data_IF_847786447631
#
_entry.id   IF_847786447631
#
_cell.length_a   1.000
_cell.length_b   1.000
_cell.length_c   1.000
_cell.angle_alpha   90.00
_cell.angle_beta   90.00
_cell.angle_gamma   90.00
#
_symmetry.space_group_name_H-M   'P 1'
#
loop_
_entity.id
_entity.type
_entity.pdbx_description
1 polymer ?
#
# COMPACT_ATOMS: atom_id res chain seq x y z
N UNK A 1 7.57 -8.11 32.15
CA UNK A 1 6.62 -9.19 33.11
C UNK A 1 8.10 -10.45 32.88
N UNK A 2 7.66 -10.59 31.32
CA UNK A 2 8.73 -12.07 31.06
C UNK A 2 9.91 -12.24 30.98
N UNK A 3 10.42 -10.71 30.86
CA UNK A 3 12.43 -10.96 30.39
C UNK A 3 12.58 -11.79 29.97
N UNK A 4 11.88 -11.94 28.41
CA UNK A 4 12.44 -12.30 27.04
C UNK A 4 12.60 -11.41 26.25
N UNK A 5 13.36 -11.67 25.00
CA UNK A 5 13.84 -10.28 23.79
C UNK A 5 12.93 -10.26 23.31
N UNK A 6 12.94 -9.39 22.46
CA UNK A 6 11.68 -9.13 21.21
C UNK A 6 11.49 -9.91 20.06
N UNK A 7 13.01 -10.64 19.53
CA UNK A 7 12.61 -11.85 19.14
C UNK A 7 11.97 -13.47 19.34
N UNK A 8 11.63 -13.40 20.89
CA UNK A 8 10.86 -14.26 21.20
C UNK A 8 9.19 -13.94 21.41
N UNK A 9 9.58 -13.25 20.74
CA UNK A 9 7.69 -13.24 20.26
C UNK A 9 7.13 -13.04 18.57
N UNK A 10 6.39 -13.93 18.62
CA UNK A 10 6.07 -13.98 16.97
C UNK A 10 4.51 -13.25 16.96
N UNK A 11 4.65 -12.96 15.63
CA UNK A 11 2.75 -13.09 15.27
C UNK A 11 2.36 -12.47 13.80
N UNK A 12 1.37 -12.90 13.48
CA UNK A 12 0.96 -12.99 11.93
C UNK A 12 1.57 -11.71 11.35
N UNK A 13 0.94 -10.77 11.72
CA UNK A 13 0.97 -9.48 11.18
C UNK A 13 0.46 -8.24 12.21
N UNK A 14 0.99 -7.19 11.91
CA UNK A 14 0.91 -5.98 12.88
C UNK A 14 -0.34 -5.24 12.74
N UNK A 15 -1.13 -4.77 13.68
CA UNK A 15 -2.53 -4.53 13.56
C UNK A 15 -2.55 -2.85 14.07
N UNK A 16 -3.87 -2.50 13.77
CA UNK A 16 -4.37 -0.55 13.61
C UNK A 16 -4.01 -0.41 15.78
N UNK A 17 -2.88 0.59 15.58
CA UNK A 17 -3.50 1.51 16.91
C UNK A 17 -4.22 1.65 17.37
N UNK A 18 -5.42 2.87 16.52
CA UNK A 18 -6.52 2.72 17.13
C UNK A 18 -7.90 1.83 16.82
N UNK A 19 -7.46 1.13 17.19
CA UNK A 19 -8.71 0.12 17.10
C UNK A 19 -8.72 -1.13 18.60
N UNK A 20 -10.09 -1.78 18.87
CA UNK A 20 -9.70 -3.08 19.69
C UNK A 20 -9.53 -4.07 18.49
N UNK A 21 -8.58 -4.83 18.83
CA UNK A 21 -7.88 -5.54 18.80
C UNK A 21 -7.89 -6.70 19.08
N UNK A 22 -8.37 -7.53 18.45
CA UNK A 22 -7.82 -9.47 18.87
C UNK A 22 -6.90 -10.06 17.87
N UNK A 23 -5.71 -10.40 18.49
CA UNK A 23 -4.51 -11.19 17.42
C UNK A 23 -4.30 -12.37 18.19
N UNK A 24 -3.58 -13.61 17.78
CA UNK A 24 -2.72 -14.21 18.41
C UNK A 24 -1.61 -14.19 18.06
N UNK A 25 -0.35 -14.26 19.51
CA UNK A 25 0.67 -14.58 19.32
C UNK A 25 1.63 -15.33 19.96
N UNK A 26 2.64 -15.88 19.51
CA UNK A 26 3.53 -16.95 19.59
C UNK A 26 4.76 -16.26 21.25
N UNK A 27 4.81 -16.66 22.26
CA UNK A 27 5.45 -16.46 23.14
C UNK A 27 6.87 -17.64 23.57
N UNK A 28 8.01 -17.27 23.58
CA UNK A 28 8.72 -18.67 23.98
C UNK A 28 8.81 -18.32 25.72
N UNK A 29 7.97 -19.19 26.08
CA UNK A 29 7.84 -19.08 27.29
C UNK A 29 6.77 -19.92 28.37
N UNK A 30 6.77 -20.42 29.78
CA UNK A 30 5.94 -20.98 30.33
C UNK A 30 4.34 -20.68 30.25
N UNK A 31 3.68 -21.65 30.10
CA UNK A 31 2.12 -21.35 29.91
C UNK A 31 1.44 -20.67 31.01
N UNK A 32 2.39 -21.36 32.23
CA UNK A 32 1.88 -20.56 33.75
C UNK A 32 2.63 -19.29 33.99
N UNK A 33 3.57 -18.72 33.17
CA UNK A 33 3.94 -17.75 33.29
C UNK A 33 2.95 -16.18 32.38
N UNK A 34 3.17 -16.90 31.15
CA UNK A 34 1.65 -16.18 30.37
C UNK A 34 0.28 -16.13 31.25
N UNK A 35 -0.28 -16.84 31.75
CA UNK A 35 -1.33 -16.76 32.21
C UNK A 35 -1.61 -15.66 33.39
N UNK A 36 -0.32 -16.05 33.96
CA UNK A 36 -0.58 -14.75 34.91
C UNK A 36 -0.03 -13.00 34.89
N UNK A 37 0.15 -13.17 33.22
CA UNK A 37 0.69 -11.56 33.15
C UNK A 37 -0.61 -10.36 32.77
N UNK A 38 -0.45 -9.17 33.30
CA UNK A 38 -1.39 -8.49 33.13
C UNK A 38 -1.21 -7.11 32.82
N UNK A 39 -1.89 -6.42 31.91
CA UNK A 39 -1.51 -5.24 31.23
C UNK A 39 -2.53 -4.49 31.52
N UNK A 40 -2.36 -2.85 31.32
CA UNK A 40 -3.59 -2.32 31.71
C UNK A 40 -4.34 -1.74 30.45
N UNK A 41 -3.47 -2.02 29.45
CA UNK A 41 -4.20 -1.79 27.84
C UNK A 41 -4.27 -2.87 26.97
N UNK A 42 -4.10 -3.88 27.38
CA UNK A 42 -5.08 -4.95 26.96
C UNK A 42 -4.65 -6.62 27.69
N UNK A 43 -5.70 -7.65 27.05
CA UNK A 43 -5.64 -8.39 27.87
C UNK A 43 -5.13 -10.05 27.24
N UNK A 44 -5.23 -10.89 27.77
CA UNK A 44 -4.87 -12.52 27.82
C UNK A 44 -5.78 -13.34 27.77
N UNK A 45 -6.69 -13.39 26.13
CA UNK A 45 -7.94 -13.79 26.53
C UNK A 45 -7.80 -15.48 26.57
N UNK A 46 -7.17 -16.30 26.00
CA UNK A 46 -6.92 -17.39 25.90
C UNK A 46 -5.30 -17.87 25.82
N UNK A 47 -4.51 -18.37 26.18
CA UNK A 47 -3.23 -19.25 26.73
C UNK A 47 -3.30 -20.82 26.25
N UNK A 48 -2.56 -21.26 25.69
CA UNK A 48 -2.28 -22.32 25.36
C UNK A 48 -0.75 -23.04 24.52
N UNK A 49 -0.15 -24.21 24.60
CA UNK A 49 0.78 -24.67 23.92
C UNK A 49 0.44 -24.97 22.85
N UNK A 50 1.28 -24.45 21.92
CA UNK A 50 1.30 -25.17 19.98
C UNK A 50 3.22 -25.65 19.97
N UNK A 51 3.16 -26.34 18.76
CA UNK A 51 4.26 -26.70 18.55
C UNK A 51 4.72 -25.96 17.23
N UNK A 52 3.88 -24.84 16.63
CA UNK A 52 4.42 -24.19 15.55
C UNK A 52 4.46 -22.77 16.28
N UNK A 53 5.77 -22.02 15.87
CA UNK A 53 5.56 -20.62 16.43
C UNK A 53 4.88 -19.75 15.15
N UNK A 54 4.52 -18.69 15.29
CA UNK A 54 3.71 -17.46 13.96
C UNK A 54 4.73 -17.00 13.26
N UNK A 55 4.49 -16.74 12.56
CA UNK A 55 5.39 -15.70 11.12
C UNK A 55 4.61 -14.97 10.85
N UNK A 56 5.21 -13.79 10.04
CA UNK A 56 4.11 -13.23 9.62
C UNK A 56 3.99 -13.62 8.10
N UNK A 57 2.68 -13.56 7.98
CA UNK A 57 1.76 -14.03 7.05
C UNK A 57 0.79 -15.31 7.60
N UNK A 58 1.18 -15.67 8.54
CA UNK A 58 0.52 -17.27 9.34
C UNK A 58 -0.96 -16.14 9.40
N UNK A 59 -1.88 -15.37 8.81
CA UNK A 59 -3.17 -14.73 8.90
C UNK A 59 -4.03 -14.80 7.57
N UNK A 60 -5.32 -15.73 7.16
CA UNK A 60 -6.01 -15.30 6.53
C UNK A 60 -6.06 -14.22 5.58
N UNK A 61 -6.39 -13.01 6.90
CA UNK A 61 -7.32 -11.64 6.97
C UNK A 61 -7.69 -11.28 7.83
N UNK A 62 -8.15 -10.68 8.71
CA UNK A 62 -8.93 -9.87 9.80
C UNK A 62 -10.89 -9.47 9.42
N UNK A 63 -11.45 -10.11 10.84
CA UNK A 63 -12.48 -9.51 10.71
C UNK A 63 -12.69 -8.07 10.99
N UNK A 64 -13.29 -7.22 9.84
CA UNK A 64 -13.60 -5.67 10.64
C UNK A 64 -15.25 -5.68 10.78
N UNK A 65 -14.90 -4.85 11.75
CA UNK A 65 -16.64 -4.01 12.26
C UNK A 65 -16.05 -2.51 12.84
N UNK A 66 -16.65 -1.92 11.81
CA UNK A 66 -16.80 -0.35 11.44
C UNK A 66 -17.86 0.78 11.72
N UNK A 67 -17.61 1.33 12.95
CA UNK A 67 -18.62 2.04 12.98
C UNK A 67 -18.38 3.88 12.35
N UNK A 68 -19.10 3.76 11.49
CA UNK A 68 -19.23 5.16 10.72
C UNK A 68 -20.00 6.21 11.40
N UNK A 69 -20.01 7.31 12.24
CA UNK A 69 -20.57 8.28 12.53
C UNK A 69 -20.03 9.90 11.86
N UNK A 70 -21.51 10.24 12.06
CA UNK A 70 -21.21 11.89 11.36
C UNK A 70 -21.70 11.76 9.88
N UNK A 71 -22.63 11.14 9.53
CA UNK A 71 -22.71 10.85 7.94
C UNK A 71 -23.60 11.99 7.78
N UNK A 72 -23.36 13.06 6.34
CA UNK A 72 -23.67 14.09 5.84
C UNK A 72 -25.39 13.87 5.36
N UNK A 73 -26.17 12.41 5.07
CA UNK A 73 -27.48 12.08 4.85
C UNK A 73 -28.59 12.68 4.52
N UNK A 74 -28.67 13.36 5.84
CA UNK A 74 -29.44 14.13 7.41
C UNK A 74 -30.53 13.47 7.15
N UNK A 75 -31.10 12.46 6.21
CA UNK A 75 -32.05 11.46 6.45
C UNK A 75 -31.56 9.76 6.57
N UNK A 76 -32.23 9.14 7.23
CA UNK A 76 -32.00 7.32 7.50
C UNK A 76 -32.61 6.68 6.85
N UNK A 77 -33.19 7.11 6.27
CA UNK A 77 -33.83 6.57 4.68
C UNK A 77 -32.81 6.26 3.76
N UNK A 78 -32.01 7.50 3.19
CA UNK A 78 -31.47 7.97 2.60
C UNK A 78 -30.28 7.34 2.36
N UNK A 79 -29.81 7.38 3.16
CA UNK A 79 -28.66 6.40 3.99
C UNK A 79 -28.59 4.80 4.17
N UNK A 80 -29.65 4.27 4.51
CA UNK A 80 -30.16 2.76 4.41
C UNK A 80 -30.25 2.47 2.93
N UNK A 81 -31.11 3.36 2.20
CA UNK A 81 -30.74 3.26 0.37
C UNK A 81 -29.56 3.06 -0.23
N UNK A 82 -28.40 4.06 0.16
CA UNK A 82 -27.01 4.18 -0.19
C UNK A 82 -26.36 3.17 0.01
N UNK A 83 -26.54 2.77 1.29
CA UNK A 83 -25.66 1.90 2.20
C UNK A 83 -25.97 0.14 1.61
N UNK A 84 -27.76 0.15 1.24
CA UNK A 84 -28.34 -1.10 0.81
C UNK A 84 -27.24 -1.37 -0.64
N UNK A 85 -27.49 0.01 -1.33
CA UNK A 85 -27.40 -0.29 -3.09
C UNK A 85 -25.47 -0.51 -2.76
N UNK A 86 -24.66 -0.01 -2.24
CA UNK A 86 -23.99 0.00 -2.52
C UNK A 86 -22.76 -1.65 -2.00
N UNK A 87 -24.01 -1.99 -0.73
CA UNK A 87 -23.34 -3.57 -0.05
C UNK A 87 -23.66 -4.52 -2.12
N UNK A 88 -25.36 -4.12 -1.97
CA UNK A 88 -25.73 -5.50 -2.86
C UNK A 88 -24.75 -5.32 -4.56
N UNK A 89 -24.32 -3.88 -4.78
CA UNK A 89 -23.51 -4.14 -5.42
C UNK A 89 -22.32 -4.64 -5.29
N UNK A 90 -21.37 -4.60 -4.15
CA UNK A 90 -20.16 -5.11 -3.96
C UNK A 90 -20.76 -6.59 -3.90
N UNK A 91 -21.75 -7.78 -3.19
CA UNK A 91 -21.78 -8.15 -3.17
C UNK A 91 -22.17 -9.07 -4.90
N UNK A 92 -22.82 -8.51 -5.28
CA UNK A 92 -23.17 -8.81 -6.84
C UNK A 92 -21.92 -8.58 -8.17
N UNK A 93 -20.66 -7.76 -7.42
CA UNK A 93 -19.66 -8.08 -8.36
C UNK A 93 -18.65 -9.28 -7.66
N UNK A 94 -18.94 -9.55 -6.73
CA UNK A 94 -18.27 -10.61 -5.45
C UNK A 94 -16.86 -9.42 -4.90
N UNK A 95 -17.30 -8.29 -4.63
CA UNK A 95 -16.03 -7.81 -4.31
C UNK A 95 -15.76 -6.11 -4.38
N UNK A 96 -14.70 -5.71 -4.07
CA UNK A 96 -14.40 -4.11 -4.61
C UNK A 96 -13.08 -3.78 -4.85
N UNK A 97 -12.76 -3.13 -5.58
CA UNK A 97 -11.52 -2.32 -6.40
C UNK A 97 -10.21 -2.42 -5.43
N UNK A 98 -9.20 -2.94 -5.96
CA UNK A 98 -8.03 -3.02 -4.48
C UNK A 98 -7.33 -2.46 -5.30
N UNK A 99 -7.62 -0.96 -4.69
CA UNK A 99 -6.99 0.43 -4.74
C UNK A 99 -6.28 0.32 -4.16
N UNK A 100 -4.74 1.17 -3.82
CA UNK A 100 -3.70 1.46 -2.93
C UNK A 100 -4.63 2.60 -2.65
N UNK A 101 -5.01 3.40 -0.88
CA UNK A 101 -5.22 3.86 -0.36
C UNK A 101 -4.65 5.30 -0.28
N UNK A 102 -5.05 6.39 -0.06
CA UNK A 102 -4.35 7.48 0.15
C UNK A 102 -2.85 7.31 0.72
N UNK A 103 -3.15 6.47 1.99
CA UNK A 103 -2.23 6.77 3.03
C UNK A 103 -0.62 5.89 2.67
N UNK A 104 -0.65 5.41 1.43
CA UNK A 104 0.64 4.96 0.37
C UNK A 104 1.01 6.13 -0.33
N UNK A 105 0.35 7.06 -0.28
CA UNK A 105 1.18 8.26 -0.80
C UNK A 105 1.90 9.26 -0.07
N UNK A 106 1.28 9.49 0.87
CA UNK A 106 1.58 10.04 2.36
C UNK A 106 0.45 10.60 2.81
N UNK A 107 0.50 10.78 4.09
CA UNK A 107 -0.68 10.86 4.92
C UNK A 107 -1.05 12.68 5.21
N UNK A 108 0.14 13.24 5.01
CA UNK A 108 0.05 14.80 5.26
C UNK A 108 0.41 15.44 3.66
N UNK A 109 1.28 14.99 3.25
CA UNK A 109 1.60 15.26 1.97
C UNK A 109 1.83 14.09 1.09
N UNK A 110 0.76 14.08 -0.19
CA UNK A 110 0.87 13.38 -1.33
C UNK A 110 1.72 13.27 -2.41
N UNK A 111 2.89 13.48 -2.02
CA UNK A 111 4.19 13.14 -2.71
C UNK A 111 5.11 11.94 -3.20
N UNK A 112 5.14 10.98 -2.29
CA UNK A 112 5.50 9.95 -2.36
C UNK A 112 5.74 9.08 -3.51
N UNK A 113 4.55 9.08 -4.74
CA UNK A 113 4.84 8.20 -6.04
C UNK A 113 5.55 9.38 -6.75
N UNK A 114 5.09 11.19 -6.82
CA UNK A 114 6.56 12.15 -7.48
C UNK A 114 7.29 11.96 -7.16
N UNK A 115 7.75 11.63 -6.03
CA UNK A 115 9.38 11.25 -5.23
C UNK A 115 9.82 10.22 -6.08
N UNK A 116 9.09 8.98 -6.21
CA UNK A 116 9.24 7.53 -6.35
C UNK A 116 9.23 8.10 -8.64
N UNK A 117 8.48 8.46 -9.17
CA UNK A 117 8.36 8.90 -10.51
C UNK A 117 10.03 9.94 -10.64
N UNK A 118 10.42 10.59 -10.24
CA UNK A 118 12.04 11.04 -10.56
C UNK A 118 12.83 10.28 -10.10
N UNK A 119 13.19 9.17 -9.23
CA UNK A 119 13.89 8.09 -9.21
C UNK A 119 14.01 7.58 -10.09
N UNK A 120 12.71 6.79 -10.65
CA UNK A 120 12.30 5.86 -11.59
C UNK A 120 12.88 6.46 -13.27
N UNK A 121 12.68 8.03 -13.16
CA UNK A 121 13.24 8.96 -14.63
C UNK A 121 14.77 8.79 -14.36
N UNK A 122 15.66 8.33 -13.02
CA UNK A 122 16.85 8.54 -13.22
C UNK A 122 16.82 10.14 -12.31
N UNK A 123 16.22 11.24 -12.33
CA UNK A 123 15.86 12.92 -11.90
C UNK A 123 16.32 12.35 -10.04
N UNK A 124 17.38 11.96 -9.93
CA UNK A 124 17.59 12.06 -8.75
C UNK A 124 17.42 13.14 -7.68
N UNK A 125 18.02 14.41 -8.41
CA UNK A 125 17.74 16.07 -8.69
C UNK A 125 16.47 16.32 -7.85
N UNK A 126 15.70 16.12 -8.77
CA UNK A 126 13.84 16.25 -9.32
C UNK A 126 13.48 14.91 -7.70
N UNK A 127 13.47 14.13 -7.11
CA UNK A 127 13.42 13.27 -6.51
C UNK A 127 14.06 14.26 -5.23
N UNK A 128 14.79 14.30 -4.77
CA UNK A 128 15.43 15.34 -3.95
C UNK A 128 14.59 16.41 -3.52
N UNK A 129 14.23 17.57 -4.50
CA UNK A 129 13.76 18.87 -4.72
C UNK A 129 12.61 18.39 -4.53
N UNK A 130 11.75 17.57 -4.87
CA UNK A 130 10.20 17.35 -4.11
C UNK A 130 9.78 16.96 -2.79
N UNK A 131 11.36 16.33 -2.59
CA UNK A 131 11.46 16.39 -0.93
C UNK A 131 11.14 17.48 0.27
N UNK A 132 12.44 18.06 -0.34
CA UNK A 132 12.55 19.00 0.58
C UNK A 132 12.27 20.48 -0.08
N UNK A 133 11.98 21.23 -0.95
CA UNK A 133 11.76 22.22 -1.69
C UNK A 133 10.58 22.21 -2.17
N UNK A 134 9.15 21.57 -2.36
CA UNK A 134 7.93 22.01 -2.90
C UNK A 134 7.03 22.41 -1.71
N UNK A 135 6.68 23.92 -1.91
CA UNK A 135 6.03 24.37 -0.67
C UNK A 135 4.12 23.79 -0.83
N UNK A 136 3.35 23.71 -0.51
CA UNK A 136 2.16 23.16 -0.41
C UNK A 136 0.99 24.31 0.34
N UNK A 137 -0.25 24.44 -0.19
CA UNK A 137 -0.67 25.25 0.70
C UNK A 137 -1.14 24.47 1.71
N UNK A 138 -1.97 25.44 2.92
CA UNK A 138 -1.70 24.89 4.10
C UNK A 138 -0.88 24.45 5.13
N UNK A 139 0.30 24.25 4.53
CA UNK A 139 1.67 23.81 5.48
C UNK A 139 2.11 24.82 6.49
N UNK A 140 2.31 24.80 7.53
CA UNK A 140 2.55 25.88 8.66
C UNK A 140 3.88 26.52 7.85
N UNK A 141 3.60 28.03 8.63
CA UNK A 141 3.94 28.97 7.47
C UNK A 141 5.52 29.40 7.68
N UNK A 142 6.15 28.58 8.69
CA UNK A 142 7.89 28.42 9.18
C UNK A 142 8.56 27.19 7.78
N UNK A 143 7.83 25.95 7.45
CA UNK A 143 8.47 25.23 7.15
C UNK A 143 8.01 25.56 5.63
N UNK A 144 6.39 26.10 5.23
CA UNK A 144 6.26 26.52 3.64
C UNK A 144 7.31 27.84 3.22
N UNK A 145 7.65 28.76 4.09
CA UNK A 145 9.05 29.38 3.92
C UNK A 145 10.17 28.71 3.58
N UNK A 146 10.72 27.80 4.56
CA UNK A 146 11.82 27.15 4.30
C UNK A 146 11.85 26.53 2.81
N UNK A 147 11.32 25.93 2.50
CA UNK A 147 10.95 24.92 1.28
C UNK A 147 10.71 26.41 0.08
N UNK A 148 9.67 26.96 -0.04
CA UNK A 148 9.83 28.18 -1.30
C UNK A 148 11.57 28.66 -1.13
N UNK A 149 12.43 28.72 -0.38
CA UNK A 149 13.37 29.32 -0.39
C UNK A 149 14.58 28.46 -1.49
N UNK A 150 14.35 27.26 -1.58
CA UNK A 150 14.67 26.45 -2.04
C UNK A 150 14.45 26.21 -3.27
N UNK A 151 12.93 26.44 -3.63
CA UNK A 151 12.28 26.23 -4.77
C UNK A 151 13.17 27.80 -5.36
N UNK A 152 13.24 28.55 -4.74
CA UNK A 152 13.03 30.01 -5.67
C UNK A 152 14.69 30.42 -5.79
N UNK A 153 16.02 28.79 -5.04
CA UNK A 153 17.13 29.32 -5.74
C UNK A 153 18.27 29.33 -4.85
N UNK A 154 17.71 29.62 -3.32
CA UNK A 154 18.96 30.07 -2.00
C UNK A 154 19.62 28.71 -1.62
N UNK A 155 21.08 29.11 -1.38
CA UNK A 155 21.77 28.08 -0.72
C UNK A 155 21.41 27.15 -0.21
N UNK A 156 21.98 26.34 0.08
CA UNK A 156 21.29 25.45 1.35
C UNK A 156 22.19 25.59 2.47
N UNK A 157 22.99 26.42 2.95
CA UNK A 157 23.30 26.72 4.14
C UNK A 157 22.19 27.86 4.90
N UNK A 158 21.89 28.59 3.32
CA UNK A 158 21.25 29.77 4.33
C UNK A 158 19.62 29.56 4.84
N UNK A 159 19.64 28.08 3.35
CA UNK A 159 18.59 27.33 4.32
C UNK A 159 18.40 26.32 5.03
N UNK A 160 19.05 25.55 5.38
CA UNK A 160 19.80 25.28 6.90
C UNK A 160 19.54 26.08 8.17
N UNK A 161 19.53 26.92 7.94
CA UNK A 161 19.09 28.11 9.17
C UNK A 161 17.56 28.56 9.15
N UNK A 162 17.14 28.03 8.43
CA UNK A 162 15.64 28.29 8.61
C UNK A 162 14.82 27.41 8.65
N UNK A 163 15.21 26.49 8.13
CA UNK A 163 14.94 25.30 8.34
C UNK A 163 14.48 24.36 9.71
N UNK A 164 12.95 24.29 9.86
CA UNK A 164 12.82 24.17 11.37
C UNK A 164 12.79 22.67 12.01
N UNK A 165 13.60 22.77 13.32
CA UNK A 165 14.29 21.09 13.20
C UNK A 165 13.83 20.46 13.79
N UNK A 166 12.77 20.33 14.00
CA UNK A 166 11.80 19.09 13.99
C UNK A 166 11.65 18.33 12.05
N UNK A 167 12.06 18.89 11.15
CA UNK A 167 12.23 18.24 9.85
C UNK A 167 13.69 17.83 10.05
N UNK A 168 14.06 16.32 10.73
CA UNK A 168 15.33 15.97 10.70
C UNK A 168 16.02 16.14 9.19
N UNK A 169 14.85 14.90 8.95
CA UNK A 169 15.15 14.11 7.82
C UNK A 169 15.46 14.72 6.54
N UNK A 170 14.94 16.17 6.27
CA UNK A 170 14.78 17.08 5.70
C UNK A 170 16.42 18.07 5.93
N UNK A 171 16.43 18.24 6.64
CA UNK A 171 17.81 18.69 7.47
C UNK A 171 19.21 17.96 7.36
N UNK A 172 19.11 16.44 7.30
CA UNK A 172 20.22 15.60 6.73
C UNK A 172 20.36 15.72 5.48
N UNK A 173 19.48 15.55 4.78
CA UNK A 173 19.74 15.85 3.01
C UNK A 173 20.21 17.48 2.89
N UNK A 174 19.57 18.42 3.43
CA UNK A 174 20.24 19.66 3.47
C UNK A 174 21.66 19.83 3.64
N UNK A 175 22.18 19.16 4.77
CA UNK A 175 23.76 19.10 5.67
C UNK A 175 24.63 18.42 4.39
N UNK A 176 23.99 16.86 4.02
CA UNK A 176 23.95 16.19 3.02
C UNK A 176 25.11 17.33 1.65
N UNK A 177 23.93 17.78 1.07
CA UNK A 177 24.53 18.88 -0.32
C UNK A 177 25.14 19.81 0.41
N UNK A 178 25.29 20.35 1.44
CA UNK A 178 26.19 21.23 1.57
C UNK A 178 27.54 20.34 1.44
N UNK A 179 28.20 19.48 2.30
CA UNK A 179 29.11 19.19 2.48
C UNK A 179 29.88 18.32 1.15
N UNK A 180 28.73 17.73 0.65
CA UNK A 180 29.05 17.10 -0.99
C UNK A 180 27.58 17.67 -2.04
N UNK A 181 28.30 18.74 -2.42
CA UNK A 181 27.10 19.28 -3.85
C UNK A 181 27.34 18.10 -4.86
N UNK A 182 26.07 18.44 -5.39
CA UNK A 182 25.45 17.53 -6.21
C UNK A 182 25.06 16.06 -6.13
N UNK A 183 25.78 15.78 -4.87
CA UNK A 183 25.66 13.82 -4.61
C UNK A 183 24.25 14.08 -3.78
N UNK A 184 23.37 13.76 -5.03
CA UNK A 184 21.75 13.61 -4.73
C UNK A 184 21.43 12.23 -4.09
N UNK A 185 21.99 11.33 -5.19
CA UNK A 185 22.16 9.45 -4.56
C UNK A 185 22.30 9.63 -2.78
N UNK A 186 23.71 10.42 -2.54
CA UNK A 186 23.91 10.54 -1.48
C UNK A 186 22.70 10.80 -0.38
N UNK A 187 22.38 12.11 -0.86
CA UNK A 187 21.43 12.47 0.11
C UNK A 187 19.96 11.88 0.23
N UNK A 188 19.35 11.39 -1.09
CA UNK A 188 18.46 9.69 -1.00
C UNK A 188 19.14 8.88 0.26
N UNK A 189 20.20 8.60 0.28
CA UNK A 189 20.56 7.27 1.18
C UNK A 189 20.63 8.22 2.48
N UNK A 190 20.70 9.70 2.79
CA UNK A 190 20.14 9.88 4.23
C UNK A 190 18.90 9.83 5.02
N UNK A 191 17.64 9.16 3.64
CA UNK A 191 16.33 8.98 4.47
C UNK A 191 16.50 7.26 4.80
N UNK A 192 15.83 6.85 6.18
CA UNK A 192 15.81 4.93 6.44
C UNK A 192 15.41 4.68 5.08
N UNK A 193 16.45 3.48 5.26
CA UNK A 193 16.21 2.40 3.79
C UNK A 193 14.03 1.89 3.55
N UNK A 194 13.84 2.46 4.41
CA UNK A 194 12.07 1.64 4.62
C UNK A 194 11.11 2.98 3.46
N UNK A 195 11.98 4.03 3.75
CA UNK A 195 11.32 5.25 3.31
C UNK A 195 11.82 5.12 2.04
N UNK A 196 13.10 5.24 1.72
CA UNK A 196 13.56 5.31 0.04
C UNK A 196 12.87 4.48 -0.73
N UNK A 197 12.88 2.87 -0.37
CA UNK A 197 12.41 1.86 -1.48
C UNK A 197 10.46 2.33 -1.38
N UNK A 198 9.48 2.95 -0.08
CA UNK A 198 8.28 3.34 -0.28
C UNK A 198 8.27 4.18 -1.02
N UNK A 199 9.40 5.26 -1.66
CA UNK A 199 9.14 6.26 -3.14
C UNK A 199 9.05 5.14 -4.18
N UNK A 200 9.71 4.24 -4.85
CA UNK A 200 9.22 3.43 -5.72
C UNK A 200 8.10 2.79 -5.54
N UNK A 201 7.83 2.08 -4.38
CA UNK A 201 6.68 1.16 -4.73
C UNK A 201 5.44 2.15 -4.26
N UNK A 202 5.61 3.65 -3.87
CA UNK A 202 4.41 4.58 -4.11
C UNK A 202 4.13 4.72 -5.57
N UNK A 203 5.13 4.87 -6.61
CA UNK A 203 5.36 5.28 -7.64
C UNK A 203 4.50 3.73 -8.41
N UNK A 204 4.60 2.51 -8.06
CA UNK A 204 4.26 1.50 -8.70
C UNK A 204 2.64 1.50 -8.48
N UNK A 205 2.57 1.83 -7.08
CA UNK A 205 1.04 1.79 -6.81
C UNK A 205 0.40 2.97 -7.28
N UNK A 206 0.91 3.95 -7.83
CA UNK A 206 -0.12 5.10 -9.01
C UNK A 206 -0.05 4.70 -10.21
N UNK A 207 0.80 3.60 -10.68
CA UNK A 207 0.37 3.04 -12.34
C UNK A 207 -0.70 2.08 -12.10
N UNK A 208 -0.73 1.18 -11.15
CA UNK A 208 -1.57 -0.26 -10.98
C UNK A 208 -3.03 0.40 -10.46
N UNK A 209 -3.10 1.93 -10.26
CA UNK A 209 -4.43 2.31 -9.57
C UNK A 209 -4.97 3.16 -10.58
N UNK A 210 -4.09 3.33 -11.56
CA UNK A 210 -4.45 3.96 -13.14
C UNK A 210 -4.81 2.84 -14.31
N UNK A 211 -4.54 1.83 -14.09
CA UNK A 211 -4.34 0.63 -14.86
C UNK A 211 -6.06 -0.08 -14.20
N UNK A 212 -6.23 0.05 -12.71
CA UNK A 212 -7.31 -0.48 -12.26
C UNK A 212 -8.36 0.45 -12.54
N UNK A 213 -8.57 1.37 -12.80
CA UNK A 213 -9.08 2.60 -13.30
C UNK A 213 -9.73 2.67 -14.84
N UNK A 214 -8.74 2.64 -15.41
CA UNK A 214 -9.08 2.21 -16.92
C UNK A 214 -9.85 1.08 -17.08
N UNK A 215 -9.65 -0.20 -16.57
CA UNK A 215 -10.52 -1.63 -16.98
C UNK A 215 -11.76 -1.01 -16.22
N UNK A 216 -12.40 -0.65 -15.24
CA UNK A 216 -13.29 -0.23 -14.92
C UNK A 216 -14.40 0.93 -15.84
N UNK A 217 -13.09 1.70 -16.16
CA UNK A 217 -13.80 2.94 -17.34
C UNK A 217 -14.47 2.03 -18.84
N UNK A 218 -13.49 1.05 -19.25
CA UNK A 218 -13.92 -0.08 -20.45
C UNK A 218 -15.29 -0.99 -19.95
N UNK A 219 -15.58 -1.37 -18.58
CA UNK A 219 -16.68 -1.80 -17.99
C UNK A 219 -15.83 -3.36 -18.52
N UNK A 220 -14.60 -3.45 -18.16
CA UNK A 220 -14.38 -5.00 -18.14
C UNK A 220 -14.46 -5.80 -16.65
N UNK A 221 -15.03 -6.48 -16.33
CA UNK A 221 -15.10 -7.20 -14.90
C UNK A 221 -13.38 -7.49 -14.49
N UNK A 222 -13.94 -7.41 -12.98
CA UNK A 222 -12.85 -7.62 -12.13
C UNK A 222 -13.13 -9.22 -11.62
N UNK A 223 -13.83 -9.26 -11.73
CA UNK A 223 -14.51 -10.67 -10.56
C UNK A 223 -14.59 -11.61 -11.78
N UNK A 224 -14.11 -11.89 -13.20
CA UNK A 224 -14.14 -12.57 -13.98
C UNK A 224 -12.88 -12.32 -15.22
N UNK A 225 -12.18 -13.33 -15.53
CA UNK A 225 -10.88 -13.33 -16.76
C UNK A 225 -11.12 -13.03 -17.69
N UNK A 226 -10.89 -11.90 -18.64
CA UNK A 226 -11.15 -12.04 -20.42
C UNK A 226 -9.74 -12.50 -21.27
N UNK A 227 -9.74 -13.30 -21.69
CA UNK A 227 -8.37 -13.30 -22.88
C UNK A 227 -7.07 -12.15 -22.93
N UNK A 228 -6.12 -13.18 -22.56
CA UNK A 228 -4.88 -12.07 -22.46
C UNK A 228 -5.04 -11.74 -20.74
N UNK A 229 -5.64 -11.63 -19.90
CA UNK A 229 -5.54 -11.36 -18.62
C UNK A 229 -4.30 -12.65 -17.73
N UNK A 230 -3.97 -11.87 -16.96
CA UNK A 230 -2.92 -13.05 -16.04
C UNK A 230 -3.67 -12.71 -14.75
N UNK A 231 -3.55 -14.45 -14.47
CA UNK A 231 -4.39 -14.29 -12.98
C UNK A 231 -3.28 -15.33 -12.18
N UNK A 232 -3.28 -14.95 -10.76
CA UNK A 232 -2.38 -15.83 -9.87
C UNK A 232 -3.34 -16.93 -9.35
N UNK A 233 -3.11 -18.30 -9.10
CA UNK A 233 -3.74 -18.79 -8.44
C UNK A 233 -3.66 -19.06 -7.13
N UNK A 234 -4.75 -19.12 -6.38
CA UNK A 234 -4.32 -18.80 -4.72
C UNK A 234 -4.53 -20.33 -4.67
N UNK A 235 -3.11 -20.42 -3.31
CA UNK A 235 -3.22 -21.92 -2.46
C UNK A 235 -4.07 -21.41 -1.49
N UNK A 236 -5.10 -22.57 -1.25
CA UNK A 236 -6.06 -21.55 0.09
C UNK A 236 -5.70 -21.00 1.18
N UNK A 237 -6.09 -19.39 1.07
CA UNK A 237 -5.72 -18.34 2.23
C UNK A 237 -4.78 -17.00 1.62
N UNK A 238 -3.59 -17.75 0.65
CA UNK A 238 -2.46 -16.80 0.52
C UNK A 238 -1.52 -16.26 -1.08
N UNK A 239 -1.95 -14.91 -1.10
CA UNK A 239 -2.28 -14.56 -2.73
C UNK A 239 -0.35 -14.69 -2.37
N UNK A 240 0.39 -15.71 -3.07
CA UNK A 240 1.16 -15.67 -3.21
C UNK A 240 2.43 -14.73 -3.88
N UNK A 241 3.28 -13.95 -2.90
CA UNK A 241 4.69 -13.41 -3.07
C UNK A 241 5.08 -14.27 -4.54
N UNK A 242 5.51 -13.45 -5.92
CA UNK A 242 5.98 -13.97 -6.85
C UNK A 242 5.52 -15.52 -7.24
N UNK A 243 5.08 -15.09 -8.26
CA UNK A 243 4.74 -16.38 -9.08
C UNK A 243 4.05 -15.43 -10.55
N UNK A 244 4.90 -16.54 -11.24
CA UNK A 244 4.90 -15.49 -13.26
C UNK A 244 3.37 -15.92 -13.34
N UNK A 245 2.72 -15.47 -13.08
CA UNK A 245 0.85 -15.60 -13.16
C UNK A 245 0.27 -16.46 -14.58
N UNK A 246 -0.98 -17.18 -14.68
CA UNK A 246 -1.29 -17.71 -15.66
C UNK A 246 -1.78 -16.73 -16.86
N UNK A 247 -1.34 -16.63 -18.04
CA UNK A 247 -1.88 -16.11 -19.34
C UNK A 247 -3.47 -16.73 -19.15
N UNK A 248 -4.49 -16.25 -19.26
CA UNK A 248 -5.81 -16.49 -20.08
C UNK A 248 -5.63 -16.33 -21.39
N UNK A 249 -5.91 -17.89 -21.93
CA UNK A 249 -6.12 -17.95 -23.40
C UNK A 249 -7.70 -18.48 -23.57
N UNK A 250 -8.03 -18.42 -25.18
CA UNK A 250 -9.68 -18.81 -25.59
C UNK A 250 -9.86 -20.24 -24.97
N UNK A 251 -8.56 -21.46 -24.94
CA UNK A 251 -8.04 -22.71 -24.62
C UNK A 251 -8.87 -23.01 -23.00
N UNK A 252 -7.93 -21.98 -22.18
CA UNK A 252 -8.33 -22.29 -20.36
C UNK A 252 -9.12 -21.22 -20.41
N UNK A 253 -9.75 -20.43 -20.83
CA UNK A 253 -10.87 -19.27 -20.08
C UNK A 253 -11.67 -19.94 -19.23
N UNK A 254 -12.58 -21.01 -19.83
CA UNK A 254 -13.80 -21.89 -19.27
C UNK A 254 -13.11 -21.86 -17.81
N UNK A 255 -11.91 -22.64 -17.48
CA UNK A 255 -11.34 -23.58 -16.48
C UNK A 255 -11.02 -22.71 -15.57
N UNK A 256 -10.44 -21.01 -16.01
CA UNK A 256 -9.99 -20.26 -15.47
C UNK A 256 -10.54 -19.29 -14.91
N UNK A 257 -12.15 -19.07 -15.32
CA UNK A 257 -13.13 -18.56 -14.74
C UNK A 257 -14.04 -19.13 -14.00
N UNK A 258 -14.11 -20.64 -13.96
CA UNK A 258 -14.54 -21.38 -13.10
C UNK A 258 -13.85 -20.86 -11.42
N UNK A 259 -12.73 -21.25 -11.78
CA UNK A 259 -11.51 -21.51 -10.60
C UNK A 259 -12.00 -19.98 -9.58
N UNK A 260 -11.60 -18.35 -10.47
CA UNK A 260 -12.14 -17.46 -10.34
C UNK A 260 -13.34 -17.52 -9.26
N UNK A 261 -13.95 -17.65 -9.70
CA UNK A 261 -15.91 -18.22 -9.23
C UNK A 261 -15.58 -18.62 -8.16
N UNK A 262 -14.87 -20.00 -8.13
CA UNK A 262 -14.35 -20.53 -6.81
C UNK A 262 -13.72 -20.00 -5.74
N UNK A 263 -13.23 -19.31 -5.95
CA UNK A 263 -11.85 -18.30 -4.81
C UNK A 263 -11.14 -18.79 -5.04
N UNK A 264 -10.65 -19.98 -6.20
CA UNK A 264 -9.10 -20.16 -5.90
C UNK A 264 -8.59 -19.25 -7.33
N UNK A 265 -8.45 -18.85 -8.08
CA UNK A 265 -7.77 -17.33 -8.58
C UNK A 265 -8.05 -16.10 -8.79
N UNK A 266 -7.57 -15.22 -8.56
CA UNK A 266 -7.83 -14.19 -8.87
C UNK A 266 -7.41 -13.26 -10.58
N UNK A 267 -8.04 -12.32 -10.81
CA UNK A 267 -7.55 -11.52 -11.87
C UNK A 267 -6.35 -10.29 -11.10
N UNK A 268 -5.55 -10.44 -11.81
CA UNK A 268 -4.77 -9.31 -11.42
C UNK A 268 -4.38 -8.36 -12.20
N UNK A 269 -3.56 -7.41 -11.86
CA UNK A 269 -2.93 -5.87 -12.94
C UNK A 269 -1.40 -5.75 -12.42
N UNK A 270 -0.64 -5.00 -13.70
CA UNK A 270 -0.02 -4.80 -13.69
C UNK A 270 1.01 -3.58 -12.27
N UNK A 271 2.16 -4.45 -11.25
CA UNK A 271 2.70 -3.64 -10.49
C UNK A 271 4.34 -3.63 -11.41
N UNK A 272 3.93 -2.12 -12.23
CA UNK A 272 4.99 -1.88 -13.18
C UNK A 272 6.59 -1.85 -12.97
N UNK A 273 7.43 -2.73 -13.34
CA UNK A 273 9.26 -2.90 -12.96
C UNK A 273 9.82 -3.52 -14.21
N UNK A 274 10.81 -3.57 -13.86
CA UNK A 274 11.99 -4.20 -15.09
C UNK A 274 11.81 -4.99 -15.66
N UNK A 275 10.64 -6.40 -15.11
CA UNK A 275 10.23 -7.33 -15.52
C UNK A 275 9.23 -7.54 -16.94
N UNK A 276 9.69 -8.03 -17.21
CA UNK A 276 8.20 -8.14 -18.78
C UNK A 276 6.93 -9.19 -18.25
N UNK A 277 5.56 -8.31 -17.33
CA UNK A 277 5.12 -8.71 -16.80
C UNK A 277 3.26 -8.32 -17.14
N UNK A 278 3.67 -7.92 -18.46
CA UNK A 278 2.44 -7.42 -19.16
C UNK A 278 1.14 -8.26 -19.59
N UNK A 279 0.28 -8.30 -19.53
CA UNK A 279 -1.13 -8.59 -19.83
C UNK A 279 -0.78 -8.84 -21.41
N UNK A 280 -2.08 -9.75 -22.47
CA UNK A 280 -2.07 -9.25 -23.63
C UNK A 280 -3.63 -8.92 -23.79
N UNK A 281 -3.95 -8.59 -24.96
CA UNK A 281 -4.86 -8.08 -25.84
C UNK A 281 -5.52 -7.02 -24.94
N UNK A 282 -6.92 -7.06 -25.28
CA UNK A 282 -7.50 -5.72 -24.23
C UNK A 282 -6.76 -5.25 -22.75
N UNK A 283 -6.41 -6.09 -21.83
CA UNK A 283 -5.84 -5.71 -20.72
C UNK A 283 -4.44 -5.38 -21.09
N UNK A 284 -3.84 -5.98 -21.58
CA UNK A 284 -2.34 -5.70 -21.81
C UNK A 284 -2.17 -4.42 -23.08
N UNK A 285 -3.41 -3.84 -23.30
CA UNK A 285 -3.65 -2.58 -24.19
C UNK A 285 -3.55 -1.31 -23.09
N UNK A 286 -4.57 -1.77 -22.08
CA UNK A 286 -4.59 -0.78 -20.84
C UNK A 286 -3.58 -0.71 -20.20
N UNK A 287 -2.98 -1.87 -19.62
CA UNK A 287 -1.07 -1.60 -19.11
C UNK A 287 -0.47 -1.15 -19.74
N UNK A 288 0.21 -1.16 -20.98
CA UNK A 288 0.98 -0.36 -21.98
C UNK A 288 0.61 0.90 -22.49
N UNK A 289 -0.78 1.16 -22.64
CA UNK A 289 -1.20 2.68 -22.31
C UNK A 289 -1.01 3.47 -21.25
N UNK A 290 -1.12 2.94 -19.88
CA UNK A 290 -0.56 3.63 -18.38
C UNK A 290 0.73 3.94 -18.75
N UNK A 291 1.76 2.59 -19.22
CA UNK A 291 2.88 3.10 -18.96
C UNK A 291 3.58 3.98 -19.85
N UNK A 292 3.13 4.08 -21.53
CA UNK A 292 3.68 4.50 -22.36
C UNK A 292 3.18 6.18 -21.92
N UNK A 293 1.80 6.28 -21.36
CA UNK A 293 1.62 7.95 -21.02
C UNK A 293 2.31 8.32 -20.16
N UNK A 294 3.21 7.06 -19.28
CA UNK A 294 4.63 8.25 -18.32
C UNK A 294 5.44 8.17 -18.84
N UNK A 295 5.92 7.35 -20.14
CA UNK A 295 6.94 7.59 -21.13
C UNK A 295 8.02 6.55 -20.38
N UNK A 296 7.73 5.57 -19.47
CA UNK A 296 8.10 4.83 -18.84
C UNK A 296 8.80 3.21 -19.53
N UNK A 297 10.07 2.95 -19.77
CA UNK A 297 10.54 1.85 -19.87
C UNK A 297 11.14 0.92 -18.95
N UNK A 298 11.27 -0.99 -18.99
CA UNK A 298 11.93 -1.24 -17.90
C UNK A 298 12.63 -0.83 -16.88
N UNK A 299 13.67 -0.10 -17.65
CA UNK A 299 15.27 0.20 -17.15
C UNK A 299 14.79 0.95 -16.37
N UNK A 300 13.64 2.16 -16.63
CA UNK A 300 13.37 3.12 -15.69
C UNK A 300 13.45 2.32 -13.72
N UNK A 301 13.53 1.77 -13.95
CA UNK A 301 12.92 0.73 -12.69
C UNK A 301 14.23 -0.35 -12.28
N UNK A 302 15.35 0.00 -12.59
CA UNK A 302 16.57 -0.28 -12.07
C UNK A 302 17.35 1.10 -12.31
N UNK A 303 17.59 1.07 -10.82
CA UNK A 303 18.59 2.22 -10.47
C UNK A 303 20.11 2.38 -9.81
N UNK A 304 20.60 2.34 -10.59
CA UNK A 304 22.22 1.91 -10.26
C UNK A 304 22.90 2.79 -9.47
N UNK A 305 22.25 3.84 -9.13
CA UNK A 305 22.96 4.60 -8.05
C UNK A 305 22.66 4.07 -6.75
N UNK A 306 21.06 3.63 -6.69
CA UNK A 306 20.88 2.96 -5.94
C UNK A 306 20.46 1.89 -5.32
N UNK A 307 20.81 0.29 -5.95
CA UNK A 307 20.41 -0.78 -6.61
C UNK A 307 19.54 -1.28 -5.95
N UNK A 308 19.29 -1.27 -4.42
CA UNK A 308 18.16 -1.54 -3.88
C UNK A 308 16.75 -1.23 -4.15
N UNK A 309 16.89 -0.15 -4.23
CA UNK A 309 15.47 0.84 -4.96
C UNK A 309 14.86 -0.04 -6.72
N UNK A 310 15.84 -0.57 -7.14
CA UNK A 310 15.62 -1.50 -8.69
C UNK A 310 14.61 -2.22 -8.24
N UNK A 311 13.15 -2.22 -9.02
CA UNK A 311 11.97 -3.41 -8.93
C UNK A 311 11.99 -4.08 -10.21
N UNK A 312 11.81 -5.19 -10.38
CA UNK A 312 11.05 -6.14 -11.26
C UNK A 312 10.13 -5.98 -11.29
N UNK A 313 9.35 -5.51 -10.55
CA UNK A 313 7.62 -5.43 -10.69
C UNK A 313 7.03 -6.56 -10.03
N UNK A 314 5.59 -6.35 -10.29
CA UNK A 314 4.47 -8.01 -10.08
C UNK A 314 3.68 -8.15 -10.53
N UNK A 315 2.67 -8.86 -10.28
CA UNK A 315 1.16 -9.10 -10.39
C UNK A 315 0.26 -8.82 -9.15
N UNK A 316 -0.80 -7.91 -9.01
CA UNK A 316 -1.44 -7.39 -7.99
C UNK A 316 -3.03 -8.00 -8.09
N UNK A 317 -4.04 -8.76 -7.02
CA UNK A 317 -5.36 -8.68 -7.67
C UNK A 317 -5.73 -7.06 -7.62
N UNK A 318 -7.11 -6.93 -8.67
CA UNK A 318 -7.55 -6.10 -8.80
C UNK A 318 -8.64 -5.87 -7.92
N UNK A 319 -9.06 -7.27 -7.71
CA UNK A 319 -10.21 -7.07 -6.66
C UNK A 319 -10.29 -7.74 -5.26
N UNK A 320 -10.70 -6.83 -4.04
CA UNK A 320 -10.82 -8.05 -2.71
C UNK A 320 -11.57 -8.42 -3.16
N UNK A 321 -12.39 -10.00 -3.09
CA UNK A 321 -12.90 -10.76 -2.33
C UNK A 321 -13.98 -10.54 -1.22
N UNK A 322 -15.16 -9.63 -1.61
CA UNK A 322 -16.02 -9.73 -0.25
C UNK A 322 -16.87 -10.78 -0.76
N UNK A 323 -17.14 -11.75 0.43
CA UNK A 323 -18.55 -12.96 0.72
C UNK A 323 -19.42 -12.66 1.22
N UNK A 324 -19.23 -11.63 2.51
CA UNK A 324 -20.25 -11.10 3.47
C UNK A 324 -19.84 -10.03 3.93
N UNK A 325 -21.25 -9.33 3.88
CA UNK A 325 -21.02 -7.79 4.16
C UNK A 325 -22.57 -7.26 4.73
N UNK A 326 -21.85 -7.61 6.68
CA UNK A 326 -23.34 -6.82 7.10
C UNK A 326 -23.43 -5.92 7.76
N UNK A 327 -24.21 -5.13 7.55
CA UNK A 327 -24.28 -3.52 8.04
C UNK A 327 -26.10 -3.66 8.49
N UNK A 328 -25.71 -2.39 9.43
CA UNK A 328 -27.05 -1.66 10.50
C UNK A 328 -27.11 -0.31 10.52
N UNK A 329 -27.86 0.48 9.67
CA UNK A 329 -28.11 1.94 10.68
C UNK A 329 -28.47 2.08 11.81
N UNK A 330 -28.44 2.73 12.25
CA UNK A 330 -28.39 3.29 14.21
C UNK A 330 -28.56 4.58 13.86
N UNK A 331 -29.92 4.85 14.49
CA UNK A 331 -30.29 6.23 14.53
C UNK A 331 -30.43 6.55 16.28
N UNK A 332 -29.89 5.67 17.19
CA UNK A 332 -30.21 5.92 18.37
C UNK A 332 -28.31 5.68 18.67
N UNK A 333 -27.72 6.77 19.65
CA UNK A 333 -26.57 6.60 20.04
C UNK A 333 -25.98 4.90 20.07
N UNK A 334 -24.56 4.69 19.51
CA UNK A 334 -24.32 3.34 19.57
C UNK A 334 -23.12 3.23 20.85
N UNK A 335 -23.70 2.90 22.31
CA UNK A 335 -22.87 2.46 22.93
C UNK A 335 -21.67 1.91 22.62
N UNK A 336 -20.30 2.60 22.96
CA UNK A 336 -18.99 1.72 22.82
C UNK A 336 -18.61 0.40 23.70
#
# INVERSE_FOLDING_TARGET
QLRIGYGAVGFAGTKDKRAVISQQISLDAPLSAVETLRFDDFEILEAFRSNRWLEIGDLIGNRFEIVVRDTDFGDAEKLRSAVSATSDLILREGGFPNFFGIQRFGAVRITTHTIGKFIAHGDLKGAVLAYIANPMEGERADIFAARKMISDGANFADVLKEYPDKFELERRMIRHLIDRPEDWAGAIRQLPKHLQTMFVYAYQSYLFNRILSERIRRGIPLSAPIPGDIIIPCTEHVVPEQKDGILVSERNLEKIARRVKEGKALVTGLVFGSGPLFAECEPGEIERKVVEAEGLRPENFVVPQIPYLSSKGTRRALMVPMKKLDWEVVTTGIEN
#
